data_IF_621294829026
#
_entry.id   IF_621294829026
#
_cell.length_a   1.000
_cell.length_b   1.000
_cell.length_c   1.000
_cell.angle_alpha   90.00
_cell.angle_beta   90.00
_cell.angle_gamma   90.00
#
_symmetry.space_group_name_H-M   'P 1'
#
loop_
_entity.id
_entity.type
_entity.pdbx_description
1 polymer ?
#
# COMPACT_ATOMS: atom_id res chain seq x y z
N UNK A 1 0.16 4.99 13.89
CA UNK A 1 0.57 5.46 12.73
C UNK A 1 2.15 4.98 12.23
N UNK A 2 2.30 4.85 10.78
CA UNK A 2 3.85 4.26 9.83
C UNK A 2 4.46 5.88 10.42
N UNK A 3 3.60 6.73 10.30
CA UNK A 3 4.40 8.20 10.68
C UNK A 3 5.11 8.29 11.86
N UNK A 4 3.88 8.07 12.95
CA UNK A 4 4.42 7.85 14.68
C UNK A 4 5.37 6.80 14.61
N UNK A 5 5.49 5.47 14.14
CA UNK A 5 6.81 4.63 14.66
C UNK A 5 8.13 4.99 14.07
N UNK A 6 7.73 5.37 12.98
CA UNK A 6 8.99 5.94 11.91
C UNK A 6 9.96 6.69 13.26
N UNK A 7 9.42 8.09 13.47
CA UNK A 7 9.68 9.04 14.36
C UNK A 7 10.16 8.37 15.36
N UNK A 8 9.60 7.39 16.19
CA UNK A 8 9.97 6.47 17.21
C UNK A 8 11.44 5.89 17.30
N UNK A 9 11.05 5.34 16.02
CA UNK A 9 11.79 4.24 15.40
C UNK A 9 13.30 4.46 15.10
N UNK A 10 13.22 6.30 15.22
CA UNK A 10 14.32 6.58 13.91
C UNK A 10 14.37 5.67 12.73
N UNK A 11 13.94 4.96 12.12
CA UNK A 11 14.14 4.18 10.99
C UNK A 11 12.50 4.43 10.18
N UNK A 12 13.12 5.01 8.54
CA UNK A 12 12.49 4.81 7.67
C UNK A 12 12.16 3.72 7.25
N UNK A 13 10.96 2.97 6.44
CA UNK A 13 10.39 2.05 5.79
C UNK A 13 11.00 1.54 4.47
N UNK A 14 11.00 2.47 3.90
CA UNK A 14 11.89 2.98 2.73
C UNK A 14 13.49 2.33 3.05
N UNK A 15 14.20 1.51 2.57
CA UNK A 15 15.71 0.60 2.81
C UNK A 15 15.62 0.15 4.10
N UNK A 16 14.24 0.06 4.95
CA UNK A 16 14.07 -1.03 6.52
C UNK A 16 14.72 -2.02 5.85
N UNK A 17 15.57 -2.80 6.54
CA UNK A 17 16.27 -4.49 6.60
C UNK A 17 15.73 -5.73 6.92
N UNK A 18 14.83 -6.56 7.10
CA UNK A 18 14.49 -7.44 7.18
C UNK A 18 14.96 -8.75 7.06
N UNK A 19 15.73 -9.57 8.48
CA UNK A 19 16.42 -10.62 8.04
C UNK A 19 15.16 -11.86 8.95
N UNK A 20 16.14 -13.14 8.93
CA UNK A 20 15.07 -13.79 10.01
C UNK A 20 16.21 -13.50 11.51
N UNK A 21 16.87 -12.78 11.33
CA UNK A 21 17.39 -12.70 12.68
C UNK A 21 16.90 -11.36 13.17
N UNK A 22 16.89 -10.46 12.48
CA UNK A 22 15.97 -9.00 12.89
C UNK A 22 14.44 -9.54 13.49
N UNK A 23 13.81 -10.40 12.77
CA UNK A 23 12.69 -10.76 13.49
C UNK A 23 12.43 -11.28 14.80
N UNK A 24 13.75 -12.44 14.82
CA UNK A 24 13.96 -12.91 16.47
C UNK A 24 14.39 -11.60 17.64
N UNK A 25 15.56 -11.12 16.77
CA UNK A 25 15.45 -9.51 17.83
C UNK A 25 14.48 -8.80 18.35
N UNK A 26 13.28 -8.88 17.47
CA UNK A 26 12.20 -7.98 17.27
C UNK A 26 10.84 -8.73 17.72
N UNK A 27 10.80 -10.02 17.97
CA UNK A 27 10.50 -10.90 19.15
C UNK A 27 10.54 -10.63 20.44
N UNK A 28 12.43 -10.65 21.08
CA UNK A 28 12.35 -9.98 21.56
C UNK A 28 12.20 -8.89 22.72
N UNK A 29 12.55 -8.03 21.67
CA UNK A 29 12.33 -6.58 22.21
C UNK A 29 10.37 -6.42 21.97
N UNK A 30 9.40 -6.91 21.79
CA UNK A 30 8.28 -7.04 22.09
C UNK A 30 8.18 -7.85 23.13
N UNK A 31 8.42 -8.89 23.80
CA UNK A 31 8.57 -9.53 24.73
C UNK A 31 9.28 -8.99 26.31
N UNK A 32 10.45 -8.01 25.93
CA UNK A 32 10.87 -7.09 27.15
C UNK A 32 9.95 -6.11 26.85
N UNK A 33 8.88 -5.63 26.37
CA UNK A 33 8.43 -4.17 26.49
C UNK A 33 7.53 -4.26 27.27
N UNK A 34 7.86 -3.24 28.81
CA UNK A 34 6.46 -3.25 29.42
C UNK A 34 6.11 -1.75 29.35
N UNK A 35 5.06 -1.31 30.23
CA UNK A 35 4.69 0.23 30.24
C UNK A 35 3.26 0.27 29.41
N UNK A 36 3.09 1.72 28.78
CA UNK A 36 2.20 2.30 28.59
C UNK A 36 2.54 2.77 27.02
N UNK A 37 4.37 3.50 27.16
CA UNK A 37 4.70 4.43 26.19
C UNK A 37 5.72 3.61 25.06
N UNK A 38 5.55 3.24 23.89
CA UNK A 38 6.41 2.78 23.18
C UNK A 38 7.65 3.45 23.09
N UNK A 39 8.86 2.24 23.30
CA UNK A 39 10.22 2.48 22.86
C UNK A 39 10.57 2.73 21.39
N UNK A 40 11.62 2.87 21.12
CA UNK A 40 12.69 2.97 20.26
C UNK A 40 12.36 1.47 19.26
N UNK A 41 13.00 0.18 19.87
CA UNK A 41 13.38 -0.72 19.81
C UNK A 41 11.99 -1.93 19.53
N UNK A 42 10.96 -1.49 20.60
CA UNK A 42 9.39 -1.85 20.18
C UNK A 42 9.04 -1.25 19.24
N UNK A 43 8.99 -0.15 18.70
CA UNK A 43 8.79 0.56 17.19
C UNK A 43 8.90 -0.30 15.84
N UNK A 44 10.35 0.09 16.35
CA UNK A 44 11.45 -0.85 15.36
C UNK A 44 10.65 -2.71 15.03
N UNK A 45 10.58 -3.01 15.97
CA UNK A 45 10.15 -4.26 16.15
C UNK A 45 8.68 -4.43 15.40
N UNK A 46 7.12 -4.13 15.59
CA UNK A 46 6.08 -3.34 15.09
C UNK A 46 6.33 -3.09 13.83
N UNK A 47 7.12 -1.93 13.27
CA UNK A 47 7.76 -1.67 11.80
C UNK A 47 8.00 -3.13 11.16
N UNK A 48 9.11 -4.30 11.77
CA UNK A 48 9.53 -5.38 10.67
C UNK A 48 8.32 -6.55 10.62
N UNK A 49 7.80 -6.43 11.87
CA UNK A 49 6.66 -7.27 11.78
C UNK A 49 4.95 -7.04 10.76
N UNK A 50 4.82 -5.83 11.16
CA UNK A 50 3.51 -5.64 9.99
C UNK A 50 3.83 -5.58 8.85
N UNK A 51 5.24 -4.96 8.19
CA UNK A 51 5.11 -5.49 6.92
C UNK A 51 5.41 -6.84 6.96
N UNK A 52 6.00 -8.02 7.36
CA UNK A 52 5.52 -9.43 6.71
C UNK A 52 4.98 -9.85 7.10
N UNK A 53 3.64 -9.04 7.98
CA UNK A 53 2.31 -9.93 8.00
C UNK A 53 1.29 -9.14 7.33
N UNK A 54 0.42 -7.87 8.17
CA UNK A 54 -0.59 -7.45 7.65
C UNK A 54 -0.05 -6.75 5.79
N UNK A 55 1.36 -6.31 5.67
CA UNK A 55 1.38 -5.70 3.97
C UNK A 55 1.65 -6.90 3.47
N UNK A 56 2.42 -7.68 3.71
CA UNK A 56 2.45 -9.48 2.76
C UNK A 56 1.33 -9.96 2.54
N UNK A 57 0.28 -9.76 3.28
CA UNK A 57 -1.39 -10.42 3.35
C UNK A 57 -1.73 -9.52 2.40
N UNK A 58 -1.69 -8.33 2.32
CA UNK A 58 -2.47 -7.23 0.88
C UNK A 58 -1.89 -7.58 -0.02
N UNK A 59 -0.03 -7.26 -0.33
CA UNK A 59 0.67 -7.28 -1.21
C UNK A 59 1.54 -8.92 -1.51
N UNK A 60 0.96 -9.66 -2.62
CA UNK A 60 1.95 -10.67 -2.73
C UNK A 60 3.13 -10.57 -3.59
N UNK A 61 3.43 -9.25 -3.73
CA UNK A 61 4.87 -8.24 -4.43
C UNK A 61 5.76 -8.82 -2.54
N UNK A 62 5.35 -8.54 -1.60
CA UNK A 62 6.40 -7.69 -0.60
C UNK A 62 5.95 -9.77 -0.03
N UNK A 63 5.26 -10.36 -0.03
CA UNK A 63 5.29 -11.64 0.13
C UNK A 63 6.60 -12.33 -0.56
N UNK A 64 6.03 -12.32 -1.59
CA UNK A 64 7.60 -13.47 -2.71
C UNK A 64 8.50 -13.12 -2.47
N UNK A 65 8.87 -11.06 -1.88
CA UNK A 65 10.33 -10.63 -1.65
C UNK A 65 10.83 -11.24 -0.50
N UNK A 66 10.21 -10.93 0.75
CA UNK A 66 10.28 -11.01 2.24
C UNK A 66 10.56 -12.86 2.37
N UNK A 67 9.98 -13.35 1.48
CA UNK A 67 10.07 -15.19 1.88
C UNK A 67 11.30 -15.57 1.71
N UNK A 68 12.44 -15.08 0.59
CA UNK A 68 13.68 -15.59 0.22
C UNK A 68 14.30 -15.30 1.55
N UNK A 69 14.40 -14.41 2.47
CA UNK A 69 14.73 -14.28 3.73
C UNK A 69 14.69 -15.18 4.76
N UNK A 70 13.74 -16.12 4.40
CA UNK A 70 13.25 -17.65 5.22
C UNK A 70 14.31 -18.73 4.50
N UNK A 71 14.62 -18.77 3.74
CA UNK A 71 15.51 -19.82 3.18
C UNK A 71 16.50 -20.40 4.08
N UNK A 72 17.44 -21.02 3.51
CA UNK A 72 18.42 -21.75 4.34
C UNK A 72 19.69 -20.25 3.85
N UNK A 73 19.75 -20.34 3.31
CA UNK A 73 20.74 -18.70 2.96
C UNK A 73 20.57 -17.30 3.39
N UNK A 74 19.73 -17.26 4.34
CA UNK A 74 19.02 -16.80 5.42
C UNK A 74 19.30 -14.99 4.62
N UNK A 75 18.57 -14.59 3.39
CA UNK A 75 19.34 -13.02 3.01
C UNK A 75 18.80 -12.42 4.05
N UNK A 76 19.07 -10.81 3.45
CA UNK A 76 18.25 -9.52 3.89
C UNK A 76 16.72 -9.24 2.59
N UNK A 77 16.02 -8.98 3.11
CA UNK A 77 14.68 -8.87 2.40
C UNK A 77 15.17 -6.91 3.06
N UNK A 78 14.76 -6.21 2.14
CA UNK A 78 14.97 -4.72 1.31
C UNK A 78 13.70 -3.70 1.39
N UNK A 79 12.62 -3.46 1.99
CA UNK A 79 11.88 -2.79 1.52
C UNK A 79 12.35 -1.27 0.64
N UNK A 80 11.56 -1.79 -0.37
CA UNK A 80 11.91 -0.40 -2.18
C UNK A 80 10.91 0.08 -1.62
N UNK A 81 11.25 1.58 -2.72
CA UNK A 81 10.40 2.81 -2.71
C UNK A 81 9.04 2.17 -3.19
N UNK A 82 9.33 1.23 -4.45
CA UNK A 82 8.18 0.90 -4.56
C UNK A 82 7.10 0.23 -3.83
N UNK A 83 7.58 -0.55 -2.54
CA UNK A 83 7.18 -1.40 -1.75
C UNK A 83 6.12 -0.10 -0.84
N UNK A 84 6.56 0.42 -0.37
CA UNK A 84 6.40 1.52 0.73
C UNK A 84 4.69 2.29 -0.54
N UNK A 85 5.54 2.98 -1.89
CA UNK A 85 4.28 3.60 -2.78
C UNK A 85 2.90 2.48 -2.56
N UNK A 86 2.92 1.02 -2.91
CA UNK A 86 2.07 -0.16 -2.66
C UNK A 86 1.12 0.43 -1.29
N UNK A 87 1.96 0.24 -0.02
CA UNK A 87 1.13 0.52 1.40
C UNK A 87 0.54 1.19 1.01
N UNK A 88 1.14 2.94 0.22
CA UNK A 88 0.54 4.17 0.70
C UNK A 88 -0.43 3.82 -0.45
N UNK A 89 -0.65 3.47 -1.49
CA UNK A 89 -1.76 3.48 -2.41
C UNK A 89 -2.72 2.48 -2.04
N UNK A 90 -2.61 1.67 -0.95
CA UNK A 90 -3.71 0.34 -0.90
C UNK A 90 -4.94 1.09 -0.91
N UNK A 91 -5.74 2.01 -0.25
CA UNK A 91 -7.19 2.24 -0.49
C UNK A 91 -7.44 2.91 -2.29
N UNK A 92 -6.72 3.17 -2.37
CA UNK A 92 -6.63 3.73 -4.08
C UNK A 92 -6.81 2.17 -4.85
N UNK A 93 -6.11 1.40 -4.59
CA UNK A 93 -6.21 0.28 -5.69
C UNK A 93 -7.02 -0.40 -4.97
N UNK A 94 -7.50 -0.68 -3.51
CA UNK A 94 -9.04 -1.08 -3.49
C UNK A 94 -10.19 -0.64 -4.17
N UNK A 95 -10.18 0.46 -4.12
CA UNK A 95 -10.80 1.36 -5.23
C UNK A 95 -11.43 1.23 -6.68
N UNK A 96 -10.08 0.85 -7.31
CA UNK A 96 -10.03 0.61 -8.57
C UNK A 96 -10.01 -0.37 -9.36
N UNK A 97 -9.62 -1.69 -8.74
CA UNK A 97 -9.53 -3.06 -9.01
C UNK A 97 -11.02 -3.67 -9.34
N UNK A 98 -11.84 -3.18 -8.41
CA UNK A 98 -13.08 -3.85 -8.02
C UNK A 98 -13.84 -3.63 -9.56
N UNK A 99 -13.24 -2.35 -10.13
CA UNK A 99 -13.94 -1.82 -11.84
C UNK A 99 -13.12 -2.17 -13.17
N UNK A 100 -12.18 -3.20 -13.13
CA UNK A 100 -11.62 -4.26 -14.04
C UNK A 100 -11.98 -4.99 -14.89
N UNK A 101 -12.17 -4.81 -16.11
CA UNK A 101 -13.17 -6.09 -16.65
C UNK A 101 -12.54 -6.31 -17.97
N UNK A 102 -11.49 -5.98 -17.83
CA UNK A 102 -10.24 -6.74 -19.41
C UNK A 102 -9.47 -6.05 -19.89
N UNK A 103 -9.11 -4.32 -19.41
CA UNK A 103 -8.28 -3.54 -19.31
C UNK A 103 -7.01 -3.77 -19.57
N UNK A 104 -6.01 -3.23 -20.99
CA UNK A 104 -4.98 -4.12 -20.95
C UNK A 104 -4.05 -3.40 -19.70
N UNK A 105 -4.11 -2.25 -19.30
CA UNK A 105 -3.33 -2.36 -17.87
C UNK A 105 -4.46 -1.08 -16.75
N UNK A 106 -4.07 -0.81 -15.76
CA UNK A 106 -4.68 -0.14 -14.56
C UNK A 106 -3.25 1.07 -14.03
N UNK A 107 -4.21 2.07 -13.73
CA UNK A 107 -3.01 3.08 -13.48
C UNK A 107 -3.38 3.51 -12.36
N UNK A 108 -2.72 4.02 -11.31
CA UNK A 108 -3.33 4.43 -9.79
C UNK A 108 -2.31 5.20 -9.14
N UNK A 109 -2.07 6.34 -9.89
CA UNK A 109 -1.29 7.18 -8.97
C UNK A 109 0.42 7.39 -9.80
N UNK A 110 1.37 6.86 -9.03
CA UNK A 110 2.93 6.52 -9.42
C UNK A 110 2.78 5.07 -9.80
N UNK A 111 1.66 4.25 -9.52
CA UNK A 111 1.26 2.61 -9.92
C UNK A 111 1.13 2.25 -11.30
N UNK A 112 1.42 1.56 -11.56
CA UNK A 112 0.94 1.09 -13.00
C UNK A 112 0.77 -0.74 -13.47
N UNK A 113 0.18 -1.43 -13.51
CA UNK A 113 -0.15 -2.66 -13.94
C UNK A 113 -0.47 -2.79 -15.47
N UNK A 114 0.69 -3.48 -16.34
CA UNK A 114 0.66 -3.54 -17.35
C UNK A 114 0.05 -4.93 -17.83
N UNK A 115 -0.56 -5.75 -17.41
CA UNK A 115 -1.74 -6.41 -17.48
C UNK A 115 -1.94 -7.10 -16.20
N UNK A 116 -3.05 -8.28 -16.21
CA UNK A 116 -3.43 -9.12 -15.26
C UNK A 116 -2.47 -9.95 -13.78
N UNK A 117 -1.67 -10.40 -14.86
CA UNK A 117 -0.09 -10.91 -14.18
C UNK A 117 0.17 -10.09 -13.61
N UNK A 118 0.33 -8.88 -13.74
CA UNK A 118 0.97 -7.88 -12.89
C UNK A 118 0.21 -7.26 -12.01
N UNK A 119 -1.19 -7.55 -11.94
CA UNK A 119 -2.00 -6.88 -10.70
C UNK A 119 -2.07 -8.27 -9.57
N UNK A 120 -2.19 -9.24 -10.23
CA UNK A 120 -2.22 -10.94 -9.03
C UNK A 120 -0.66 -10.82 -9.11
N UNK A 121 0.65 -10.35 -9.54
CA UNK A 121 1.99 -10.16 -8.93
C UNK A 121 2.47 -9.29 -8.02
N UNK A 122 1.09 -8.51 -7.84
CA UNK A 122 1.50 -7.23 -6.93
C UNK A 122 0.50 -7.76 -5.82
N UNK A 123 -0.45 -7.75 -5.66
CA UNK A 123 -2.08 -7.49 -5.02
C UNK A 123 -2.47 -8.93 -4.91
N UNK A 124 -2.91 -8.63 -3.23
CA UNK A 124 -3.32 -10.48 -3.27
C UNK A 124 -4.88 -9.78 -2.36
N UNK A 125 -4.67 -8.63 -1.74
CA UNK A 125 -6.28 -8.65 -1.00
C UNK A 125 -6.23 -7.28 -1.11
N UNK A 126 -7.89 -6.47 -1.49
CA UNK A 126 -8.13 -5.08 -0.95
C UNK A 126 -9.40 -5.01 -0.21
N UNK A 127 -9.37 -4.07 0.13
CA UNK A 127 -10.75 -3.35 1.06
C UNK A 127 -12.14 -3.90 0.08
N UNK A 128 -13.00 -3.70 1.02
CA UNK A 128 -14.23 -3.92 0.46
C UNK A 128 -15.09 -2.47 0.40
N UNK A 129 -14.43 -1.31 -0.60
CA UNK A 129 -15.31 -0.44 -1.11
C UNK A 129 -16.37 0.12 -1.35
N UNK A 130 -17.44 -1.15 -1.82
CA UNK A 130 -18.46 -0.73 -2.46
C UNK A 130 -19.70 -1.49 -1.13
N UNK A 131 -19.27 -1.63 -0.04
CA UNK A 131 -20.36 -1.95 1.01
C UNK A 131 -20.90 -3.39 0.47
N UNK A 132 -20.56 -4.11 -0.69
CA UNK A 132 -20.76 -5.05 -0.98
C UNK A 132 -20.64 -6.74 -0.44
N UNK A 133 -21.52 -7.27 -0.13
CA UNK A 133 -21.37 -8.77 0.29
C UNK A 133 -22.68 -8.99 1.27
N UNK A 134 -22.19 -10.47 1.43
CA UNK A 134 -23.09 -10.87 2.88
C UNK A 134 -23.05 -9.83 3.98
N UNK A 135 -24.04 -10.70 4.93
CA UNK A 135 -24.49 -9.41 5.82
C UNK A 135 -23.18 -9.67 6.94
N UNK A 136 -22.77 -10.72 7.34
CA UNK A 136 -21.73 -10.95 8.10
C UNK A 136 -20.63 -10.13 7.53
N UNK A 137 -19.87 -9.75 6.23
CA UNK A 137 -19.00 -8.90 5.83
C UNK A 137 -19.64 -7.58 6.46
N UNK A 138 -20.73 -7.01 5.55
CA UNK A 138 -21.19 -6.06 5.81
C UNK A 138 -21.62 -5.11 7.20
N UNK A 139 -21.39 -6.18 8.13
CA UNK A 139 -21.93 -5.51 9.50
C UNK A 139 -20.32 -5.24 10.60
N UNK A 140 -19.54 -5.54 9.62
CA UNK A 140 -18.04 -5.01 10.22
C UNK A 140 -18.07 -3.67 9.31
N UNK A 141 -18.40 -3.12 8.65
CA UNK A 141 -18.66 -2.51 7.65
C UNK A 141 -19.40 -0.90 7.83
N UNK A 142 -20.06 -0.84 8.67
CA UNK A 142 -21.07 -0.02 9.03
C UNK A 142 -21.02 1.73 8.87
N UNK A 143 -19.48 2.50 8.91
CA UNK A 143 -18.99 2.80 8.47
C UNK A 143 -18.70 2.81 7.37
N UNK A 144 -18.06 3.90 5.94
CA UNK A 144 -17.24 3.98 4.86
C UNK A 144 -15.73 4.06 5.26
N UNK A 145 -15.09 3.28 4.89
CA UNK A 145 -13.65 2.79 4.93
C UNK A 145 -13.43 4.22 4.66
N UNK A 146 -12.47 5.00 5.56
CA UNK A 146 -11.95 6.30 5.17
C UNK A 146 -10.94 6.68 4.16
N UNK A 147 -10.41 5.32 3.88
CA UNK A 147 -9.22 4.40 3.51
C UNK A 147 -9.65 4.61 1.55
N UNK A 148 -11.25 4.10 1.38
CA UNK A 148 -11.84 3.84 0.18
C UNK A 148 -11.57 4.89 -0.95
N UNK A 149 -11.95 6.21 -0.37
CA UNK A 149 -12.70 7.53 -1.42
C UNK A 149 -11.38 8.82 -0.84
N UNK A 150 -10.69 8.79 -1.87
CA UNK A 150 -10.24 10.49 -1.46
C UNK A 150 -10.98 11.38 -2.23
N UNK A 151 -11.75 11.57 -3.12
CA UNK A 151 -12.43 12.28 -3.45
C UNK A 151 -13.53 12.25 -4.22
N UNK A 152 -14.79 12.68 -4.75
CA UNK A 152 -15.85 12.50 -5.80
C UNK A 152 -15.82 10.80 -6.00
N UNK A 153 -17.14 10.72 -6.21
CA UNK A 153 -17.91 9.60 -6.40
C UNK A 153 -17.88 8.63 -7.47
N UNK A 154 -16.66 8.79 -8.42
CA UNK A 154 -15.99 7.97 -9.35
C UNK A 154 -15.39 7.33 -9.26
N UNK A 155 -15.00 6.19 -9.20
CA UNK A 155 -13.72 5.70 -9.18
C UNK A 155 -13.03 5.60 -10.09
N UNK A 156 -13.15 5.33 -11.17
CA UNK A 156 -12.47 4.86 -12.65
C UNK A 156 -12.38 5.57 -13.66
N UNK A 157 -11.89 6.36 -14.92
CA UNK A 157 -12.11 6.05 -15.88
C UNK A 157 -11.13 5.21 -17.09
N UNK A 158 -11.69 4.87 -17.70
CA UNK A 158 -11.18 4.13 -19.00
C UNK A 158 -10.20 4.94 -20.18
N UNK A 159 -9.38 4.78 -20.54
CA UNK A 159 -8.85 5.91 -21.64
C UNK A 159 -8.05 4.57 -22.23
N UNK A 160 -8.16 4.66 -23.54
CA UNK A 160 -7.26 4.01 -24.83
C UNK A 160 -6.76 2.92 -24.21
N UNK A 161 -7.91 2.15 -23.59
CA UNK A 161 -8.31 0.40 -23.03
C UNK A 161 -7.08 0.36 -21.65
N UNK A 162 -7.08 1.60 -21.26
CA UNK A 162 -6.26 1.71 -19.80
C UNK A 162 -7.17 1.84 -18.55
N UNK A 163 -7.49 1.36 -17.33
CA UNK A 163 -8.16 1.58 -16.82
C UNK A 163 -7.45 2.93 -15.89
N UNK A 164 -7.81 4.00 -15.60
CA UNK A 164 -7.25 4.96 -14.60
C UNK A 164 -8.05 5.00 -13.69
N UNK A 165 -7.22 5.09 -12.49
CA UNK A 165 -8.39 6.34 -11.31
C UNK A 165 -8.65 7.54 -12.12
N UNK A 166 -9.73 7.94 -11.57
CA UNK A 166 -10.39 9.58 -11.92
C UNK A 166 -9.40 10.66 -11.57
N UNK A 167 -8.95 10.14 -10.16
CA UNK A 167 -8.32 11.81 -9.26
C UNK A 167 -6.32 12.14 -9.86
N UNK A 168 -6.21 10.13 -10.54
CA UNK A 168 -4.53 10.29 -10.93
C UNK A 168 -5.22 11.25 -12.73
N UNK A 169 -6.12 10.92 -13.23
CA UNK A 169 -6.60 11.47 -14.51
C UNK A 169 -7.07 12.96 -14.66
N UNK A 170 -7.84 13.29 -13.82
CA UNK A 170 -8.50 14.84 -13.23
C UNK A 170 -7.10 15.80 -12.82
N UNK A 171 -6.33 15.40 -12.14
CA UNK A 171 -4.90 15.81 -11.73
C UNK A 171 -4.15 16.23 -12.86
N UNK A 172 -4.04 15.46 -13.55
CA UNK A 172 -3.06 15.81 -15.08
C UNK A 172 -3.51 16.61 -16.07
N UNK A 173 -5.33 16.47 -16.24
CA UNK A 173 -5.61 17.03 -16.84
C UNK A 173 -6.39 18.38 -16.42
N UNK A 174 -6.42 18.76 -15.18
CA UNK A 174 -7.00 20.47 -14.54
C UNK A 174 -5.87 21.39 -15.19
N UNK A 175 -4.96 21.80 -16.48
CA UNK A 175 -3.99 22.02 -16.42
C UNK A 175 -5.24 23.67 -17.29
N UNK A 176 -5.04 24.54 -16.48
CA UNK A 176 -4.82 26.01 -18.07
C UNK A 176 -4.42 25.86 -18.82
N UNK A 177 -4.53 27.08 -20.22
CA UNK A 177 -4.16 26.54 -21.34
C UNK A 177 -2.75 27.37 -21.13
N UNK A 178 -1.72 26.56 -21.85
CA UNK A 178 -0.24 27.01 -21.42
C UNK A 178 0.00 28.35 -21.72
N UNK A 179 -0.93 28.57 -23.02
CA UNK A 179 -0.26 30.22 -23.49
C UNK A 179 -1.07 30.93 -22.67
N UNK A 180 -1.56 30.93 -21.18
CA UNK A 180 -1.76 31.87 -20.49
C UNK A 180 -0.76 31.73 -19.05
N UNK A 181 0.14 31.26 -19.22
CA UNK A 181 1.25 31.33 -18.18
C UNK A 181 2.28 32.13 -19.08
N UNK A 182 2.68 32.58 -20.33
CA UNK A 182 3.88 33.34 -20.80
C UNK A 182 2.66 34.60 -21.68
N UNK A 183 1.63 34.69 -21.30
CA UNK A 183 0.67 36.40 -20.75
C UNK A 183 -0.03 36.24 -19.64
N UNK A 184 0.52 36.37 -18.91
CA UNK A 184 0.28 36.58 -17.25
C UNK A 184 1.17 38.30 -17.29
N UNK A 185 1.05 39.13 -16.34
CA UNK A 185 1.20 40.12 -15.55
C UNK A 185 2.40 39.78 -14.67
#
# INVERSE_FOLDING_TARGET
>A
SYTTLQRVAALERSGMQISRHSLVSSYLALMEFSGNTMTRDASRAVLRFVTVTAEALRFRQIQREFRQALSETAPVYTMTPGDVDLTLNWGRISNVLPEYRGEDGVRVGRISFNNISAILGTVAVILNCHHQGARSVRAVNEESQPECQITGDRPVIKINNTLWESNTAAAFLNRKSQFLYTTGK
#
